data_IF_756624397687
#
_entry.id   IF_756624397687
#
_cell.length_a   1.000
_cell.length_b   1.000
_cell.length_c   1.000
_cell.angle_alpha   90.00
_cell.angle_beta   90.00
_cell.angle_gamma   90.00
#
_symmetry.space_group_name_H-M   'P 1'
#
loop_
_entity.id
_entity.type
_entity.pdbx_description
1 polymer ?
#
# COMPACT_ATOMS: atom_id res chain seq x y z
N UNK A 1 20.32 0.53 8.63
CA UNK A 1 18.82 0.40 8.38
C UNK A 1 18.14 -0.84 8.84
N UNK A 2 16.61 0.12 9.53
CA UNK A 2 15.74 -1.40 9.93
C UNK A 2 14.83 -1.68 8.76
N UNK A 3 14.25 -2.48 9.45
CA UNK A 3 13.19 -3.38 8.41
C UNK A 3 12.53 -4.69 9.20
N UNK A 4 11.37 -4.65 8.84
CA UNK A 4 10.37 -5.50 9.82
C UNK A 4 11.07 -7.21 9.54
N UNK A 5 11.03 -7.53 8.31
CA UNK A 5 11.12 -9.14 8.43
C UNK A 5 11.79 -8.64 6.72
N UNK A 6 13.05 -9.67 6.27
CA UNK A 6 13.59 -9.84 5.11
C UNK A 6 12.73 -10.75 4.54
N UNK A 7 12.30 -9.69 2.94
CA UNK A 7 11.58 -10.28 2.42
C UNK A 7 10.16 -9.77 2.22
N UNK A 8 10.16 -9.10 3.51
CA UNK A 8 8.48 -8.13 3.44
C UNK A 8 8.98 -7.02 2.53
N UNK A 9 7.76 -6.50 2.52
CA UNK A 9 7.44 -5.05 1.44
C UNK A 9 8.74 -4.24 2.45
N UNK A 10 8.94 -3.93 3.49
CA UNK A 10 9.65 -2.99 3.35
C UNK A 10 11.05 -3.57 3.88
N UNK A 11 11.71 -4.49 3.62
CA UNK A 11 13.04 -4.81 3.18
C UNK A 11 13.37 -4.67 1.37
N UNK A 12 12.25 -4.71 0.79
CA UNK A 12 11.91 -4.52 -0.24
C UNK A 12 12.84 -2.83 -0.75
N UNK A 13 11.88 -2.17 -0.05
CA UNK A 13 11.41 -0.84 0.13
C UNK A 13 12.93 -0.41 0.01
N UNK A 14 13.26 -0.62 1.29
CA UNK A 14 14.77 -0.44 1.70
C UNK A 14 16.16 -0.58 0.67
N UNK A 15 16.16 -2.19 0.12
CA UNK A 15 17.00 -2.14 -0.51
C UNK A 15 16.87 -1.71 -2.15
N UNK A 16 15.77 -1.31 -2.68
CA UNK A 16 15.42 -0.86 -3.77
C UNK A 16 16.22 0.87 -3.83
N UNK A 17 15.82 1.48 -2.24
CA UNK A 17 15.89 3.17 -2.44
C UNK A 17 17.66 3.22 -2.20
N UNK A 18 18.05 1.95 -1.57
CA UNK A 18 19.75 1.86 -1.32
C UNK A 18 20.66 1.87 -3.01
N UNK A 19 19.82 0.87 -3.48
CA UNK A 19 19.96 0.16 -5.26
C UNK A 19 20.23 1.92 -5.85
N UNK A 20 18.84 2.47 -5.93
CA UNK A 20 18.68 3.38 -6.32
C UNK A 20 19.37 4.68 -6.01
N UNK A 21 20.22 4.74 -5.24
CA UNK A 21 20.96 5.87 -4.70
C UNK A 21 22.58 5.51 -5.20
N UNK A 22 23.10 4.16 -5.15
CA UNK A 22 23.98 3.65 -5.54
C UNK A 22 24.70 2.59 -4.49
N UNK A 23 23.68 2.85 -3.62
CA UNK A 23 23.91 1.89 -2.15
C UNK A 23 23.66 0.52 -2.55
N UNK A 24 25.07 -0.35 -2.28
CA UNK A 24 24.78 -1.91 -2.40
C UNK A 24 24.27 -1.98 -0.82
N UNK A 25 22.89 -2.72 -0.78
CA UNK A 25 23.04 -3.95 0.63
C UNK A 25 23.37 -4.63 0.93
N UNK A 26 23.87 -4.79 2.44
CA UNK A 26 24.51 -5.87 3.06
C UNK A 26 25.62 -5.13 3.22
N UNK A 27 26.25 -4.10 2.24
CA UNK A 27 27.61 -4.27 2.46
C UNK A 27 28.36 -2.83 2.52
N UNK A 28 27.30 -1.82 1.70
CA UNK A 28 27.54 -0.57 2.10
C UNK A 28 26.65 0.56 3.33
N UNK A 29 25.80 -0.73 3.61
CA UNK A 29 24.98 -0.46 4.84
C UNK A 29 24.30 -1.94 5.31
N UNK A 30 24.28 -1.72 6.71
CA UNK A 30 23.59 -3.28 7.09
C UNK A 30 22.40 -3.05 6.96
N UNK A 31 21.31 -4.12 6.95
CA UNK A 31 20.09 -4.10 7.38
C UNK A 31 19.90 -4.91 8.58
N UNK A 32 18.98 -4.50 9.15
CA UNK A 32 18.69 -5.22 10.29
C UNK A 32 17.16 -5.38 10.48
N UNK A 33 16.91 -6.55 10.95
CA UNK A 33 15.66 -7.01 10.98
C UNK A 33 15.07 -6.86 12.54
N UNK A 34 14.19 -6.18 12.71
CA UNK A 34 13.95 -5.75 13.79
C UNK A 34 12.13 -6.29 14.62
N UNK A 35 11.24 -6.50 13.71
CA UNK A 35 9.98 -6.94 14.35
C UNK A 35 9.30 -6.46 12.93
N UNK A 36 7.68 -5.61 13.82
CA UNK A 36 7.62 -5.12 13.33
C UNK A 36 7.40 -3.51 13.17
N UNK A 37 6.57 -2.90 12.67
CA UNK A 37 7.03 -1.16 12.32
C UNK A 37 6.62 -0.51 13.34
N UNK A 38 5.69 -0.88 14.73
CA UNK A 38 6.30 -0.32 16.38
C UNK A 38 7.10 -0.25 16.71
N UNK A 39 7.94 -1.54 16.23
CA UNK A 39 9.30 -1.66 16.93
C UNK A 39 10.47 -0.75 16.25
N UNK A 40 10.28 -0.97 14.81
CA UNK A 40 11.08 0.02 14.01
C UNK A 40 11.11 1.54 14.11
N UNK A 41 9.82 2.08 15.02
CA UNK A 41 9.88 3.25 15.75
C UNK A 41 10.31 3.63 16.69
N UNK A 42 10.30 2.70 17.82
CA UNK A 42 11.19 2.89 18.96
C UNK A 42 12.53 2.91 18.81
N UNK A 43 13.10 1.93 18.06
CA UNK A 43 14.36 1.25 17.37
C UNK A 43 15.16 2.60 16.64
N UNK A 44 14.26 3.79 15.87
CA UNK A 44 14.40 4.82 15.52
C UNK A 44 14.68 6.11 16.53
N UNK A 45 13.74 5.64 17.90
CA UNK A 45 13.50 6.73 18.59
C UNK A 45 14.63 6.46 19.67
N UNK A 46 15.04 5.22 20.04
CA UNK A 46 16.49 4.90 20.96
C UNK A 46 17.33 5.21 20.03
N UNK A 47 17.73 5.47 19.08
CA UNK A 47 18.54 5.75 17.76
C UNK A 47 19.59 4.84 17.91
N UNK A 48 19.18 3.35 17.65
CA UNK A 48 19.67 1.98 16.95
C UNK A 48 20.06 1.55 15.46
N UNK A 49 18.88 2.52 14.91
CA UNK A 49 18.86 3.00 13.63
C UNK A 49 18.79 3.99 13.42
N UNK A 50 19.19 4.42 11.78
CA UNK A 50 18.95 5.54 11.53
C UNK A 50 17.80 6.16 10.77
N UNK A 51 17.26 4.88 10.23
CA UNK A 51 16.53 4.71 8.74
C UNK A 51 15.81 3.40 8.50
N UNK A 52 14.38 3.91 8.64
CA UNK A 52 13.51 2.24 8.21
C UNK A 52 12.11 3.31 7.46
N UNK A 53 11.65 1.93 6.70
CA UNK A 53 10.42 2.44 6.18
C UNK A 53 9.28 2.04 6.93
N UNK A 54 8.00 3.34 6.93
CA UNK A 54 6.95 3.34 7.66
C UNK A 54 5.70 3.52 6.93
N UNK A 55 4.46 3.37 7.41
CA UNK A 55 3.81 3.41 6.85
C UNK A 55 2.51 4.35 8.10
N UNK A 56 1.68 5.68 7.54
CA UNK A 56 0.73 5.84 8.74
C UNK A 56 -0.08 4.24 9.15
N UNK A 57 -0.13 4.71 10.70
CA UNK A 57 0.06 5.99 12.14
C UNK A 57 1.04 5.64 12.06
N UNK A 58 1.93 4.52 11.95
CA UNK A 58 3.50 4.32 12.84
C UNK A 58 4.40 5.25 12.81
N UNK A 59 4.63 6.26 11.35
CA UNK A 59 5.10 6.87 10.87
C UNK A 59 5.52 7.95 11.76
N UNK A 60 4.44 8.77 12.51
CA UNK A 60 4.06 9.50 13.02
C UNK A 60 5.21 9.29 14.57
N UNK A 61 5.04 8.19 15.25
CA UNK A 61 5.87 8.08 16.48
C UNK A 61 7.20 7.68 16.19
N UNK A 62 7.96 7.84 14.60
CA UNK A 62 9.35 8.11 14.55
C UNK A 62 9.14 9.49 14.03
N UNK A 63 8.52 10.13 13.57
CA UNK A 63 8.50 11.84 13.75
C UNK A 63 8.40 12.71 14.75
N UNK A 64 7.59 11.76 15.59
CA UNK A 64 7.60 12.51 17.15
C UNK A 64 9.03 12.51 18.05
N UNK A 65 9.73 11.17 17.11
CA UNK A 65 11.01 10.95 17.98
C UNK A 65 12.42 11.76 17.24
N UNK A 66 11.79 12.55 15.93
CA UNK A 66 12.70 13.39 15.73
C UNK A 66 12.67 13.10 14.38
N UNK A 67 12.41 12.03 13.66
CA UNK A 67 12.61 11.39 12.21
C UNK A 67 12.04 12.19 10.87
N UNK A 68 12.70 12.18 10.06
CA UNK A 68 12.01 13.07 9.08
C UNK A 68 11.93 12.26 8.16
N UNK A 69 11.26 12.66 6.96
CA UNK A 69 10.79 11.47 5.48
C UNK A 69 12.10 11.73 4.40
N UNK A 70 12.84 10.91 4.46
CA UNK A 70 13.70 11.20 3.31
C UNK A 70 13.16 10.62 1.69
N UNK A 71 11.82 9.78 1.92
CA UNK A 71 11.33 9.70 0.57
C UNK A 71 10.42 9.01 0.72
N UNK A 72 9.86 10.11 -0.31
CA UNK A 72 7.99 9.11 -0.40
C UNK A 72 8.07 7.78 -1.66
N UNK A 73 7.96 7.00 -1.16
CA UNK A 73 7.60 5.50 -2.22
C UNK A 73 6.82 6.12 -2.87
N UNK A 74 5.42 6.56 -2.71
CA UNK A 74 4.61 6.42 -3.49
C UNK A 74 4.83 7.67 -5.16
N UNK A 75 6.05 8.99 -4.53
CA UNK A 75 6.48 9.59 -5.12
C UNK A 75 8.02 9.41 -5.74
N UNK A 76 8.78 8.02 -5.89
CA UNK A 76 9.66 7.67 -5.60
C UNK A 76 9.14 7.20 -7.43
N UNK A 77 8.79 7.16 -8.24
CA UNK A 77 8.32 6.45 -9.67
C UNK A 77 8.20 4.62 -9.51
N UNK A 78 7.94 4.39 -8.26
CA UNK A 78 7.53 2.87 -8.38
C UNK A 78 6.17 2.16 -8.43
N UNK A 79 5.40 1.77 -9.24
CA UNK A 79 4.55 0.96 -8.75
C UNK A 79 4.66 -0.40 -7.74
N UNK A 80 4.32 -0.04 -6.77
CA UNK A 80 4.14 -0.87 -5.85
C UNK A 80 3.30 -0.88 -5.19
N UNK A 81 2.33 -2.28 -5.20
CA UNK A 81 1.06 -2.38 -4.53
C UNK A 81 0.87 -3.10 -3.47
N UNK A 82 0.81 -2.08 -2.58
CA UNK A 82 0.51 -2.24 -1.10
C UNK A 82 -0.51 -3.15 -0.61
N UNK A 83 -1.64 -2.83 -1.12
CA UNK A 83 -3.00 -3.63 -0.76
C UNK A 83 -3.39 -3.82 -2.30
N UNK A 84 -3.89 -5.30 -2.24
CA UNK A 84 -4.49 -6.34 -3.46
C UNK A 84 -5.85 -6.63 -3.01
N UNK A 85 -7.07 -6.91 -3.96
CA UNK A 85 -8.03 -7.53 -3.67
C UNK A 85 -7.64 -8.82 -4.80
N UNK A 86 -7.77 -10.00 -4.20
CA UNK A 86 -7.57 -11.21 -5.41
C UNK A 86 -8.83 -11.81 -5.59
N UNK A 87 -9.04 -12.64 -6.31
CA UNK A 87 -9.95 -14.30 -6.45
C UNK A 87 -8.98 -14.69 -7.33
N UNK A 88 -9.78 -16.22 -7.30
CA UNK A 88 -9.71 -17.09 -8.50
C UNK A 88 -10.22 -16.70 -10.04
N UNK A 89 -9.97 -16.85 -11.60
CA UNK A 89 -10.28 -16.74 -12.06
C UNK A 89 -11.92 -17.65 -12.32
N UNK A 90 -11.23 -18.76 -12.07
CA UNK A 90 -12.79 -19.68 -12.01
C UNK A 90 -14.10 -18.68 -11.24
N UNK A 91 -13.77 -18.88 -9.85
CA UNK A 91 -15.10 -17.49 -9.44
C UNK A 91 -15.14 -16.55 -9.90
N UNK A 92 -14.47 -15.83 -10.32
CA UNK A 92 -14.90 -14.50 -11.52
C UNK A 92 -15.73 -14.60 -12.02
N UNK A 93 -15.43 -15.83 -13.02
CA UNK A 93 -16.19 -15.89 -14.16
C UNK A 93 -17.94 -17.01 -13.82
N UNK A 94 -17.48 -17.45 -12.71
CA UNK A 94 -18.80 -18.68 -12.56
C UNK A 94 -19.68 -17.00 -11.66
N UNK A 95 -19.28 -16.15 -10.71
CA UNK A 95 -19.75 -15.21 -9.96
C UNK A 95 -19.44 -13.88 -10.79
N UNK A 96 -19.77 -13.77 -11.82
CA UNK A 96 -19.05 -12.38 -12.12
C UNK A 96 -20.16 -11.20 -11.40
N UNK A 97 -21.34 -11.47 -11.27
CA UNK A 97 -22.26 -10.31 -10.90
C UNK A 97 -21.88 -9.55 -9.14
N UNK A 98 -21.74 -10.85 -8.68
CA UNK A 98 -21.18 -10.92 -7.50
C UNK A 98 -19.72 -10.03 -7.27
N UNK A 99 -18.96 -10.46 -8.05
CA UNK A 99 -17.38 -9.53 -7.65
C UNK A 99 -18.08 -7.93 -8.39
N UNK A 100 -19.07 -7.78 -9.41
CA UNK A 100 -19.12 -6.67 -10.20
C UNK A 100 -19.93 -6.32 -9.34
N UNK A 101 -20.87 -6.37 -8.05
CA UNK A 101 -21.86 -5.49 -6.50
C UNK A 101 -20.47 -5.14 -5.79
N UNK A 102 -19.74 -6.25 -5.69
CA UNK A 102 -18.49 -6.24 -4.49
C UNK A 102 -17.66 -5.21 -4.86
N UNK A 103 -17.19 -5.09 -6.64
CA UNK A 103 -16.38 -3.80 -6.51
C UNK A 103 -17.41 -1.83 -6.76
N UNK A 104 -18.60 -2.07 -6.80
CA UNK A 104 -19.72 -1.28 -7.17
C UNK A 104 -19.37 -0.57 -5.16
N UNK A 105 -19.95 -1.29 -4.19
CA UNK A 105 -20.09 -1.26 -2.96
C UNK A 105 -18.76 -0.57 -2.42
N UNK A 106 -17.85 -1.47 -3.04
CA UNK A 106 -16.09 -0.81 -2.79
C UNK A 106 -16.10 0.52 -2.95
N UNK A 107 -15.92 0.68 -4.23
CA UNK A 107 -16.21 2.15 -4.96
C UNK A 107 -16.85 2.62 -4.52
N UNK A 108 -17.84 3.00 -4.08
CA UNK A 108 -18.93 4.06 -3.20
C UNK A 108 -18.21 3.87 -1.72
N UNK A 109 -17.47 2.78 -0.89
CA UNK A 109 -16.80 3.02 0.06
C UNK A 109 -15.62 4.02 -0.01
N UNK A 110 -15.12 4.15 -1.18
CA UNK A 110 -14.08 5.16 -1.49
C UNK A 110 -14.36 6.47 -1.14
N UNK A 111 -15.56 6.13 -2.36
CA UNK A 111 -16.16 7.72 -2.58
C UNK A 111 -17.12 8.18 -0.95
N UNK A 112 -17.32 7.42 -0.24
CA UNK A 112 -17.32 7.70 0.97
C UNK A 112 -15.97 8.35 2.50
N UNK A 113 -15.49 7.50 2.05
CA UNK A 113 -14.01 8.07 2.43
C UNK A 113 -13.54 9.48 1.60
N UNK A 114 -13.88 9.47 0.73
CA UNK A 114 -12.88 11.21 0.17
C UNK A 114 -14.26 12.08 1.06
N UNK A 115 -15.85 11.94 0.47
CA UNK A 115 -16.95 13.42 1.06
C UNK A 115 -17.37 13.19 2.34
N UNK A 116 -16.85 12.23 3.37
CA UNK A 116 -17.00 12.24 4.69
C UNK A 116 -16.23 11.91 5.58
N UNK A 117 -15.16 12.49 5.94
CA UNK A 117 -14.05 12.48 6.90
C UNK A 117 -13.99 12.00 8.22
N UNK A 118 -15.56 12.62 8.77
CA UNK A 118 -16.07 12.55 10.21
C UNK A 118 -16.52 11.00 10.16
N UNK A 119 -17.18 10.71 9.30
CA UNK A 119 -17.45 9.12 9.20
C UNK A 119 -17.19 8.26 9.01
N UNK A 120 -15.62 8.65 8.08
CA UNK A 120 -14.53 7.45 7.92
C UNK A 120 -13.56 7.63 9.10
N UNK A 121 -13.65 8.58 9.95
CA UNK A 121 -12.38 8.51 11.29
C UNK A 121 -13.23 8.11 12.06
N UNK A 122 -14.95 7.75 12.03
CA UNK A 122 -15.42 7.34 13.28
C UNK A 122 -15.72 5.53 13.31
N UNK A 123 -15.38 5.14 11.23
CA UNK A 123 -14.94 4.02 10.96
C UNK A 123 -13.73 3.08 11.36
N UNK A 124 -12.60 4.30 11.27
CA UNK A 124 -10.94 4.07 11.44
C UNK A 124 -11.27 3.18 13.28
N UNK A 125 -11.98 4.44 14.04
CA UNK A 125 -11.46 4.67 15.36
C UNK A 125 -12.46 3.08 16.06
N UNK A 126 -13.82 2.68 15.31
CA UNK A 126 -14.11 1.54 15.22
C UNK A 126 -13.81 0.29 15.24
N UNK A 127 -12.69 0.51 14.46
CA UNK A 127 -12.03 -0.89 14.54
C UNK A 127 -10.66 -1.59 14.28
N UNK A 128 -10.07 -0.12 14.15
CA UNK A 128 -8.10 -0.10 15.05
C UNK A 128 -8.31 0.20 16.59
N UNK A 129 -9.47 0.67 17.24
CA UNK A 129 -9.54 0.74 18.62
C UNK A 129 -9.22 1.98 18.85
N UNK A 130 -8.38 2.61 17.95
CA UNK A 130 -7.19 3.98 18.40
C UNK A 130 -8.44 5.50 18.85
N UNK A 131 -7.78 5.92 19.78
CA UNK A 131 -9.03 7.36 20.27
C UNK A 131 -8.49 8.31 19.84
N UNK A 132 -6.42 8.27 19.93
CA UNK A 132 -5.92 9.54 19.44
C UNK A 132 -6.40 10.49 18.52
N UNK A 133 -6.45 11.36 18.26
CA UNK A 133 -7.22 11.75 17.27
C UNK A 133 -6.46 12.23 16.09
N UNK A 134 -4.83 12.58 16.45
CA UNK A 134 -3.64 13.03 15.55
C UNK A 134 -3.72 11.73 14.78
N UNK A 135 -3.50 10.31 15.27
CA UNK A 135 -3.24 8.90 14.46
C UNK A 135 -4.35 8.81 13.57
N UNK A 136 -5.66 8.92 13.78
CA UNK A 136 -6.72 8.87 13.51
C UNK A 136 -6.74 9.70 12.09
N UNK A 137 -6.58 11.11 12.41
CA UNK A 137 -6.58 11.62 11.12
C UNK A 137 -5.08 11.65 10.09
N UNK A 138 -4.10 11.02 10.83
CA UNK A 138 -3.29 10.50 9.59
C UNK A 138 -2.96 9.52 9.10
N UNK A 139 -4.03 8.75 9.38
CA UNK A 139 -4.36 7.38 8.96
C UNK A 139 -5.72 7.87 7.88
N UNK A 140 -6.67 8.96 8.17
CA UNK A 140 -7.61 9.25 7.08
C UNK A 140 -6.75 9.57 6.16
N UNK A 141 -5.66 10.99 6.14
CA UNK A 141 -4.96 11.19 4.96
C UNK A 141 -4.50 10.48 4.27
N UNK A 142 -3.56 9.49 5.04
CA UNK A 142 -2.72 7.93 4.15
C UNK A 142 -3.55 7.43 3.33
N UNK A 143 -5.01 7.06 3.89
CA UNK A 143 -5.84 6.57 2.70
C UNK A 143 -6.26 7.74 1.51
N UNK A 144 -6.60 8.76 1.91
CA UNK A 144 -6.66 9.80 0.73
C UNK A 144 -5.29 9.79 -0.17
N UNK A 145 -4.32 10.05 0.50
CA UNK A 145 -3.17 10.12 -0.38
C UNK A 145 -3.15 8.93 -1.27
N UNK A 146 -3.43 7.61 -1.11
CA UNK A 146 -3.02 6.48 -1.91
C UNK A 146 -3.84 6.00 -2.12
N UNK A 147 -5.13 5.83 -1.65
CA UNK A 147 -6.22 5.04 -2.55
C UNK A 147 -6.49 5.32 -4.06
N UNK A 148 -6.25 4.48 -4.72
CA UNK A 148 -6.90 4.17 -6.46
C UNK A 148 -8.36 4.45 -6.54
N UNK A 149 -8.16 5.57 -7.59
CA UNK A 149 -9.31 6.18 -7.97
C UNK A 149 -9.42 6.58 -9.26
N UNK A 150 -10.57 5.93 -10.38
CA UNK A 150 -11.13 4.50 -10.16
C UNK A 150 -9.91 3.30 -9.67
N UNK A 151 -10.19 2.45 -8.75
CA UNK A 151 -9.72 1.55 -8.47
C UNK A 151 -9.00 0.41 -8.92
N UNK A 152 -8.52 0.65 -10.10
CA UNK A 152 -7.61 0.02 -11.32
C UNK A 152 -6.49 -0.65 -10.57
N UNK A 153 -6.26 -2.24 -10.96
CA UNK A 153 -5.12 -2.24 -10.87
C UNK A 153 -4.21 -2.05 -11.87
N UNK A 154 -2.75 -2.27 -11.24
CA UNK A 154 -1.63 -1.64 -11.87
C UNK A 154 -0.58 -2.76 -12.69
N UNK A 155 -0.25 -3.26 -14.07
CA UNK A 155 0.26 -4.23 -14.45
C UNK A 155 1.85 -4.01 -14.33
N UNK A 156 2.18 -2.81 -13.59
CA UNK A 156 3.32 -2.43 -13.70
C UNK A 156 3.87 -2.75 -11.81
N UNK A 157 2.68 -2.91 -11.18
CA UNK A 157 2.74 -3.22 -9.76
C UNK A 157 2.89 -4.59 -9.89
N UNK A 158 2.41 -5.84 -10.51
CA UNK A 158 2.52 -6.92 -10.85
C UNK A 158 4.07 -7.65 -11.30
N UNK A 159 4.31 -6.63 -12.21
CA UNK A 159 6.03 -6.83 -12.98
C UNK A 159 7.01 -6.49 -11.81
N UNK A 160 7.07 -5.59 -10.69
CA UNK A 160 7.37 -5.10 -10.11
C UNK A 160 7.74 -6.17 -8.51
N UNK A 161 6.18 -6.57 -8.24
CA UNK A 161 5.92 -7.59 -7.40
C UNK A 161 6.96 -9.62 -7.87
N UNK A 162 6.40 -9.39 -9.10
CA UNK A 162 7.37 -10.84 -10.14
C UNK A 162 8.59 -10.24 -9.62
N UNK A 163 9.55 -9.10 -10.16
CA UNK A 163 11.05 -9.42 -9.68
C UNK A 163 11.27 -9.68 -8.26
N UNK A 164 10.22 -9.51 -7.30
CA UNK A 164 11.02 -9.11 -5.89
C UNK A 164 10.61 -10.50 -5.05
N UNK A 165 9.45 -11.89 -5.82
CA UNK A 165 9.10 -12.81 -5.11
C UNK A 165 10.53 -13.79 -5.27
N UNK A 166 10.67 -14.67 -4.14
CA UNK A 166 11.92 -15.50 -4.36
C UNK A 166 11.31 -16.72 -5.16
N UNK A 167 9.91 -16.80 -5.47
CA UNK A 167 9.27 -17.68 -5.95
C UNK A 167 9.88 -18.20 -7.55
N UNK A 168 10.56 -19.74 -7.91
CA UNK A 168 11.38 -19.69 -8.41
C UNK A 168 10.66 -19.53 -10.11
N UNK A 169 9.08 -19.76 -10.33
CA UNK A 169 8.56 -19.29 -11.35
C UNK A 169 8.37 -17.99 -11.70
N UNK A 170 8.43 -17.16 -11.29
CA UNK A 170 8.23 -15.75 -10.65
C UNK A 170 8.83 -15.40 -11.84
N UNK A 171 9.88 -15.26 -12.24
CA UNK A 171 10.93 -14.56 -13.44
C UNK A 171 10.51 -14.66 -14.70
N UNK A 172 9.69 -16.18 -15.01
CA UNK A 172 9.37 -16.33 -16.12
C UNK A 172 7.66 -16.40 -16.32
N UNK A 173 7.25 -15.68 -15.23
CA UNK A 173 5.03 -15.74 -14.86
C UNK A 173 5.20 -14.71 -16.18
N UNK A 174 4.16 -14.56 -16.98
CA UNK A 174 3.20 -13.50 -17.57
C UNK A 174 2.87 -12.59 -16.02
N UNK A 175 3.18 -11.27 -16.26
CA UNK A 175 2.35 -10.36 -15.62
C UNK A 175 0.65 -10.32 -15.52
N UNK A 176 0.56 -10.20 -17.25
CA UNK A 176 -0.85 -10.53 -17.34
C UNK A 176 -1.76 -11.72 -16.98
N UNK A 177 -1.49 -12.67 -16.26
CA UNK A 177 -1.96 -13.67 -15.76
C UNK A 177 -2.36 -13.64 -14.30
N UNK A 178 -1.91 -12.19 -13.56
CA UNK A 178 -2.38 -11.90 -12.69
C UNK A 178 -3.03 -10.83 -12.38
N UNK A 179 -3.47 -9.95 -13.32
CA UNK A 179 -4.42 -8.73 -13.25
C UNK A 179 -5.48 -8.97 -13.96
N UNK A 180 -6.78 -8.69 -13.72
CA UNK A 180 -7.90 -8.32 -14.71
C UNK A 180 -8.40 -6.95 -14.54
N UNK A 181 -7.86 -5.99 -15.68
CA UNK A 181 -8.37 -4.64 -15.96
C UNK A 181 -9.92 -4.75 -16.32
N UNK A 182 -10.71 -5.41 -16.67
CA UNK A 182 -11.86 -5.70 -17.20
C UNK A 182 -13.05 -5.63 -16.51
N UNK A 183 -13.23 -5.58 -15.29
CA UNK A 183 -14.26 -5.26 -14.33
C UNK A 183 -14.21 -3.85 -13.87
N UNK A 184 -13.00 -2.86 -13.83
CA UNK A 184 -13.35 -1.98 -13.72
C UNK A 184 -13.33 -1.11 -14.71
N UNK A 185 -12.57 -1.50 -16.12
CA UNK A 185 -13.07 -1.16 -17.28
C UNK A 185 -14.53 -1.25 -17.37
N UNK A 186 -15.23 -2.86 -17.01
CA UNK A 186 -16.42 -2.34 -17.32
C UNK A 186 -17.75 -1.58 -16.79
N UNK A 187 -17.12 -0.85 -15.40
CA UNK A 187 -17.75 -0.21 -14.56
C UNK A 187 -17.72 0.75 -14.85
N UNK A 188 -16.37 1.46 -15.71
CA UNK A 188 -16.18 2.86 -15.95
C UNK A 188 -16.86 3.09 -17.28
N UNK A 189 -16.73 2.12 -18.37
CA UNK A 189 -17.72 2.36 -19.15
C UNK A 189 -19.17 2.49 -18.96
N UNK A 190 -19.53 1.74 -18.22
CA UNK A 190 -20.94 1.79 -18.14
C UNK A 190 -21.76 3.49 -17.46
N UNK A 191 -20.53 4.17 -17.39
CA UNK A 191 -20.89 5.31 -15.94
C UNK A 191 -20.65 5.54 -14.87
N UNK A 192 -20.36 4.11 -14.14
CA UNK A 192 -20.86 4.12 -13.13
C UNK A 192 -19.99 4.69 -12.12
N UNK A 193 -18.93 4.91 -12.25
CA UNK A 193 -17.78 6.39 -11.27
C UNK A 193 -18.23 7.29 -11.84
N UNK A 194 -18.83 7.72 -12.70
CA UNK A 194 -19.08 9.60 -13.27
C UNK A 194 -20.55 9.39 -12.11
N UNK A 195 -20.81 8.40 -12.44
CA UNK A 195 -22.87 8.24 -11.13
C UNK A 195 -22.42 8.49 -9.99
N UNK A 196 -21.02 7.90 -9.19
CA UNK A 196 -20.91 8.06 -7.72
C UNK A 196 -19.74 9.48 -7.53
N UNK A 197 -19.06 10.33 -8.50
CA UNK A 197 -17.74 11.25 -8.80
C UNK A 197 -16.85 10.63 -8.47
N UNK A 198 -16.63 9.49 -8.51
CA UNK A 198 -15.16 8.54 -8.45
C UNK A 198 -14.14 8.73 -9.71
N UNK A 199 -14.36 10.18 -10.32
CA UNK A 199 -13.19 10.65 -11.71
C UNK A 199 -11.93 10.58 -11.17
N UNK A 200 -11.32 10.57 -11.81
CA UNK A 200 -9.96 11.42 -11.71
C UNK A 200 -9.99 12.89 -12.20
#
# INVERSE_FOLDING_TARGET
>A
VGVTRFGSSTDFTMRYVLQKHGLQPDKDVTLLQIGGMPELAAAISKRLILAAPFSSPTNLRAKKAGAHVLIDMAKAGIAFPHQNIASTRSYIRANRDVVVNFLKGYSEGIERIIKDKAFTKKVIRKYTRDQDEEILETTYQYGLDYIARPPYPTREGIVETLKQTAHPKAKTANPDDFVDMSLVKGLEDSGFFKQIGLQK
#
